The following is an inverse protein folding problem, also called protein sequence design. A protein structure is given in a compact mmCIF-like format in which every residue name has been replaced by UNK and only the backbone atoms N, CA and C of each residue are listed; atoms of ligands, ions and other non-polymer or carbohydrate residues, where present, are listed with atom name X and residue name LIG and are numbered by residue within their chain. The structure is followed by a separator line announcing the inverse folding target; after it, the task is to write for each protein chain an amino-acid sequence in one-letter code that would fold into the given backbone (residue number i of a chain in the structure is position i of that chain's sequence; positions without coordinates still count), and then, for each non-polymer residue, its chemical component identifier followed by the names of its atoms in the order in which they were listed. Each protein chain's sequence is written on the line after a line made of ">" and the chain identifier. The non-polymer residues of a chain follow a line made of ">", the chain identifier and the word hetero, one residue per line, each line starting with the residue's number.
data_IF_031441718947
#
_entry.id   IF_031441718947
#
_cell.length_a   1.000
_cell.length_b   1.000
_cell.length_c   1.000
_cell.angle_alpha   90.00
_cell.angle_beta   90.00
_cell.angle_gamma   90.00
#
_symmetry.space_group_name_H-M   'P 1'
#
loop_
_entity.id
_entity.type
_entity.pdbx_description
1 polymer ?
#
# COMPACT_ATOMS: atom_id res chain seq x y z
N UNK A 1 14.09 -7.68 13.74
CA UNK A 1 13.72 -6.18 13.06
C UNK A 1 12.60 -5.51 13.63
N UNK A 2 11.98 -4.52 13.79
CA UNK A 2 10.60 -3.59 14.25
C UNK A 2 11.15 -2.98 12.63
N UNK A 3 11.51 -2.62 11.75
CA UNK A 3 11.48 -1.87 10.63
C UNK A 3 12.39 -2.38 10.08
N UNK A 4 12.15 -1.91 8.75
CA UNK A 4 13.68 -2.45 7.60
C UNK A 4 14.71 -1.41 7.55
N UNK A 5 15.92 -1.86 7.13
CA UNK A 5 17.01 -1.27 7.54
C UNK A 5 17.42 0.05 5.72
N UNK A 6 18.05 0.51 6.43
CA UNK A 6 18.06 1.81 5.09
C UNK A 6 19.06 1.24 3.78
N UNK A 7 19.47 0.05 3.32
CA UNK A 7 19.46 -0.52 2.25
C UNK A 7 18.61 -1.01 1.52
N UNK A 8 17.66 -2.20 2.18
CA UNK A 8 16.04 -2.18 1.86
C UNK A 8 15.17 -1.51 2.02
N UNK A 9 15.33 -0.21 2.24
CA UNK A 9 14.40 1.16 1.74
C UNK A 9 14.62 1.45 0.32
N UNK A 10 15.93 1.72 0.25
CA UNK A 10 16.57 2.54 -1.25
C UNK A 10 16.05 0.96 -2.34
N UNK A 11 16.20 -0.24 -2.28
CA UNK A 11 16.28 -1.35 -3.06
C UNK A 11 14.60 -1.42 -3.23
N UNK A 12 13.71 -1.54 -2.03
CA UNK A 12 12.00 -1.40 -2.20
C UNK A 12 11.50 -0.16 -3.50
N UNK A 13 12.52 0.96 -2.93
CA UNK A 13 11.75 2.57 -3.37
C UNK A 13 12.57 2.47 -4.96
N UNK A 14 13.33 1.87 -5.18
CA UNK A 14 13.91 1.70 -6.88
C UNK A 14 13.05 0.59 -7.20
N UNK A 15 12.75 -0.29 -6.79
CA UNK A 15 11.58 -1.03 -7.65
C UNK A 15 10.26 -0.74 -7.86
N UNK A 16 9.70 0.02 -6.74
CA UNK A 16 8.47 0.29 -6.66
C UNK A 16 8.53 1.78 -7.62
N UNK A 17 9.46 2.44 -8.00
CA UNK A 17 9.35 3.83 -8.84
C UNK A 17 9.37 3.49 -10.54
N UNK A 18 10.18 2.05 -10.44
CA UNK A 18 9.92 1.34 -11.96
C UNK A 18 8.69 0.61 -12.39
N UNK A 19 7.86 0.77 -10.85
CA UNK A 19 6.51 -0.16 -11.96
C UNK A 19 5.50 0.27 -12.04
N UNK A 20 4.41 -0.11 -12.44
CA UNK A 20 3.09 0.70 -13.58
C UNK A 20 2.60 0.23 -12.52
N UNK A 21 1.92 -0.72 -11.90
CA UNK A 21 0.89 -1.13 -11.37
C UNK A 21 1.50 -1.71 -9.86
N UNK A 22 0.95 -0.70 -9.33
CA UNK A 22 1.04 -0.94 -7.44
C UNK A 22 0.14 -1.38 -6.56
N UNK A 23 0.12 -2.55 -5.83
CA UNK A 23 -0.71 -2.81 -4.70
C UNK A 23 0.04 -3.02 -3.41
N UNK A 24 0.03 -2.03 -2.47
CA UNK A 24 0.68 -1.53 -0.97
C UNK A 24 -0.47 -2.31 -0.05
N UNK A 25 -0.25 -3.48 0.69
CA UNK A 25 -1.18 -4.16 1.33
C UNK A 25 -0.08 -4.42 3.09
N UNK A 26 0.54 -3.56 3.82
CA UNK A 26 1.13 -3.82 4.94
C UNK A 26 2.24 -2.99 5.09
N UNK A 27 2.11 -2.07 6.09
CA UNK A 27 3.68 -1.39 6.30
C UNK A 27 4.82 -2.24 6.62
N UNK A 28 5.85 -1.81 6.46
CA UNK A 28 7.24 -2.74 6.56
C UNK A 28 8.09 -2.81 8.06
N UNK A 29 7.00 -1.80 8.50
CA UNK A 29 7.64 -1.34 10.02
C UNK A 29 6.82 -1.41 11.07
N UNK A 30 6.84 -1.41 12.02
CA UNK A 30 5.50 -1.17 13.29
C UNK A 30 5.29 0.75 13.65
N UNK A 31 4.84 1.09 12.22
CA UNK A 31 4.53 2.62 12.02
C UNK A 31 4.08 3.38 12.95
N UNK A 32 3.28 2.57 14.11
CA UNK A 32 2.86 3.04 15.35
C UNK A 32 3.67 3.65 16.16
N UNK A 33 4.87 3.58 16.30
CA UNK A 33 6.09 4.17 16.78
C UNK A 33 6.87 4.79 16.14
N UNK A 34 7.25 5.92 16.44
CA UNK A 34 7.93 7.07 15.55
C UNK A 34 8.93 6.29 15.61
N UNK A 35 9.76 5.55 15.86
CA UNK A 35 11.26 5.11 16.15
C UNK A 35 11.41 3.75 14.62
N UNK A 36 10.04 3.68 14.19
CA UNK A 36 10.01 2.26 13.14
C UNK A 36 9.30 2.69 12.05
N UNK A 37 9.29 4.15 12.02
CA UNK A 37 8.68 4.85 10.47
C UNK A 37 9.14 5.21 9.43
N UNK A 38 10.29 4.74 9.58
CA UNK A 38 11.32 4.78 8.31
C UNK A 38 11.25 4.40 7.22
N UNK A 39 10.50 2.81 7.57
CA UNK A 39 10.85 2.08 6.25
C UNK A 39 9.25 2.18 5.78
N UNK A 40 8.76 2.53 6.66
CA UNK A 40 7.58 2.25 6.19
C UNK A 40 7.06 3.87 5.33
N UNK A 41 7.15 4.97 5.63
CA UNK A 41 7.47 5.93 4.89
C UNK A 41 8.31 6.43 3.84
N UNK A 42 9.07 5.85 3.61
CA UNK A 42 10.22 5.78 2.30
C UNK A 42 9.29 4.78 1.42
N UNK A 43 8.52 3.94 1.34
CA UNK A 43 8.17 2.62 0.70
C UNK A 43 6.43 3.93 0.15
N UNK A 44 5.73 3.86 1.06
CA UNK A 44 5.11 5.20 0.61
C UNK A 44 5.23 6.62 -0.08
N UNK A 45 6.06 7.16 0.53
CA UNK A 45 7.10 8.56 -0.72
C UNK A 45 7.48 7.32 -1.87
N UNK A 46 7.82 6.64 -2.31
CA UNK A 46 8.10 5.90 -2.98
C UNK A 46 7.03 5.76 -3.97
N UNK A 47 5.72 5.22 -3.72
CA UNK A 47 4.56 4.88 -4.01
C UNK A 47 3.65 6.17 -4.49
N UNK A 48 4.10 7.25 -4.02
CA UNK A 48 3.27 8.89 -4.10
C UNK A 48 4.25 9.06 -5.31
N UNK A 49 5.84 8.65 -5.73
CA UNK A 49 6.38 8.93 -6.82
C UNK A 49 6.33 8.45 -7.92
N UNK A 50 5.94 7.60 -7.96
CA UNK A 50 5.42 6.17 -8.86
C UNK A 50 4.42 6.98 -9.31
N UNK A 51 3.32 7.33 -8.48
CA UNK A 51 2.06 7.54 -8.89
C UNK A 51 1.95 9.04 -9.43
N UNK A 52 3.03 9.86 -9.56
CA UNK A 52 2.77 11.12 -9.78
C UNK A 52 4.03 10.71 -11.51
N UNK A 53 4.28 9.56 -11.52
CA UNK A 53 5.04 9.58 -12.69
C UNK A 53 3.92 9.04 -13.19
N UNK A 54 2.88 8.56 -13.15
CA UNK A 54 1.70 7.89 -14.20
C UNK A 54 1.40 6.46 -14.04
N UNK A 55 2.33 6.09 -12.55
CA UNK A 55 1.66 4.80 -12.32
C UNK A 55 0.54 4.46 -11.67
N UNK A 56 -0.35 3.14 -11.61
CA UNK A 56 -1.48 3.14 -11.04
C UNK A 56 -0.86 2.48 -9.50
N UNK A 57 -1.53 3.53 -8.69
CA UNK A 57 -1.09 2.89 -7.37
C UNK A 57 -2.58 2.49 -6.61
N UNK A 58 -2.31 1.49 -6.37
CA UNK A 58 -3.36 0.80 -4.75
C UNK A 58 -3.31 0.19 -2.96
N UNK A 59 -3.75 1.11 -2.71
CA UNK A 59 -2.90 1.16 -0.83
C UNK A 59 -4.68 0.53 -0.19
N UNK A 60 -3.77 -1.09 0.03
CA UNK A 60 -5.52 -1.62 0.64
C UNK A 60 -5.00 -1.92 1.87
N UNK A 61 -6.68 -2.02 2.96
CA UNK A 61 -6.10 -2.73 4.15
C UNK A 61 -6.08 -1.50 5.42
N UNK A 62 -6.48 -1.85 6.65
CA UNK A 62 -6.46 -0.79 7.35
C UNK A 62 -5.52 -0.29 7.90
N UNK A 63 -4.56 -0.92 7.94
CA UNK A 63 -2.89 -0.29 8.42
C UNK A 63 -2.69 0.29 7.85
N UNK A 64 -2.09 0.03 6.24
CA UNK A 64 -1.67 0.55 5.20
C UNK A 64 -2.15 2.12 5.20
N UNK A 65 -3.65 2.02 4.98
CA UNK A 65 -4.54 3.05 5.34
C UNK A 65 -3.94 4.03 6.19
N UNK A 66 -4.26 3.25 7.74
CA UNK A 66 -3.65 4.25 8.43
C UNK A 66 -2.39 4.99 8.51
N UNK A 67 -1.36 3.80 8.34
CA UNK A 67 -0.02 4.38 7.63
C UNK A 67 -0.15 5.81 6.95
N UNK A 68 -0.67 5.52 5.46
CA UNK A 68 -0.06 6.54 4.36
C UNK A 68 -1.02 7.73 4.83
N UNK A 69 -2.14 7.79 5.83
CA UNK A 69 -2.97 8.58 6.32
C UNK A 69 -1.55 9.78 7.68
N UNK A 70 -1.11 8.30 8.22
CA UNK A 70 -0.06 8.91 9.42
C UNK A 70 0.85 10.14 8.72
N UNK A 71 1.25 10.04 7.53
CA UNK A 71 2.25 10.30 6.56
C UNK A 71 1.74 11.56 6.04
N UNK A 72 0.26 11.71 6.15
CA UNK A 72 0.03 13.00 5.05
C UNK A 72 -0.25 12.64 3.41
N UNK A 73 0.02 11.40 3.28
CA UNK A 73 0.34 10.75 1.81
C UNK A 73 -0.58 10.38 0.92
N UNK A 74 -1.78 10.76 1.58
CA UNK A 74 -3.10 9.71 0.86
C UNK A 74 -3.57 10.46 -0.19
N UNK A 75 -3.66 11.16 -0.27
CA UNK A 75 -3.96 12.05 -1.83
C UNK A 75 -2.80 11.92 -2.84
N UNK A 76 -1.67 11.56 -2.48
CA UNK A 76 -0.63 11.29 -3.73
C UNK A 76 -0.57 9.71 -4.34
N UNK A 77 -2.08 9.12 -3.77
CA UNK A 77 -2.30 7.45 -4.43
C UNK A 77 -3.55 7.85 -5.52
N UNK A 78 -3.27 6.85 -6.38
CA UNK A 78 -4.85 6.79 -7.08
C UNK A 78 -6.34 6.05 -6.52
N UNK A 79 -5.80 4.87 -5.59
CA UNK A 79 -6.91 4.27 -4.46
C UNK A 79 -6.69 4.03 -3.58
N UNK A 80 -7.44 4.60 -2.58
CA UNK A 80 -7.21 3.82 -1.01
C UNK A 80 -8.59 2.80 -0.84
N UNK A 81 -8.14 1.91 -0.39
CA UNK A 81 -9.33 0.52 0.10
C UNK A 81 -9.51 0.11 1.32
N UNK A 82 -10.45 0.25 1.87
CA UNK A 82 -10.56 0.12 3.18
C UNK A 82 -10.54 -2.20 3.69
N UNK A 83 -11.02 -2.37 2.28
CA UNK A 83 -11.01 -3.65 2.15
C UNK A 83 -9.77 -4.64 2.25
N UNK A 84 -8.74 -4.65 3.23
CA UNK A 84 -7.56 -5.24 2.71
C UNK A 84 -7.62 -6.54 2.73
N UNK A 85 -8.05 -7.33 3.64
CA UNK A 85 -8.11 -9.32 3.03
C UNK A 85 -9.17 -9.18 1.53
N UNK A 86 -10.15 -8.42 1.82
CA UNK A 86 -11.45 -8.82 0.66
C UNK A 86 -10.37 -8.40 -0.69
N UNK A 87 -9.67 -7.58 -0.75
CA UNK A 87 -9.10 -7.13 -2.19
C UNK A 87 -8.05 -8.36 -2.59
N UNK A 88 -7.54 -8.82 -1.50
CA UNK A 88 -6.37 -9.33 -1.72
C UNK A 88 -7.17 -11.17 -2.25
N UNK A 89 -7.87 -11.68 -1.81
CA UNK A 89 -8.83 -12.39 -1.85
C UNK A 89 -9.45 -12.01 -3.74
N UNK A 90 -10.00 -11.02 -3.54
CA UNK A 90 -10.64 -10.53 -5.01
C UNK A 90 -9.30 -10.69 -6.07
N UNK A 91 -8.45 -10.18 -6.04
CA UNK A 91 -6.98 -10.48 -6.80
C UNK A 91 -6.69 -12.14 -6.70
N UNK A 92 -6.89 -12.96 -6.13
CA UNK A 92 -6.43 -14.17 -5.75
C UNK A 92 -7.50 -15.15 -7.01
N UNK A 93 -8.31 -14.38 -7.24
CA UNK A 93 -10.15 -14.45 -8.30
C UNK A 93 -10.80 -15.17 -7.56
N UNK A 94 -10.90 -15.00 -6.56
CA UNK A 94 -11.80 -15.61 -5.44
C UNK A 94 -13.02 -14.61 -5.64
N UNK A 95 -14.74 -15.42 -5.86
CA UNK A 95 -15.80 -14.71 -5.54
C UNK A 95 -15.94 -14.61 -4.45
N UNK A 96 -16.14 -13.09 -4.12
CA UNK A 96 -16.55 -12.41 -2.72
C UNK A 96 -18.17 -12.93 -2.45
N UNK A 97 -18.30 -13.35 -1.27
CA UNK A 97 -19.24 -13.44 -1.10
C UNK A 97 -20.43 -12.40 -0.65
N UNK A 98 -19.91 -11.39 -0.65
CA UNK A 98 -20.50 -10.28 -0.43
C UNK A 98 -21.17 -9.57 -1.83
N UNK A 99 -20.19 -9.88 -2.80
CA UNK A 99 -20.24 -9.88 -4.40
C UNK A 99 -21.46 -10.37 -5.09
N UNK A 100 -21.26 -11.60 -4.62
CA UNK A 100 -22.12 -12.80 -5.42
C UNK A 100 -23.44 -12.69 -5.39
N UNK A 101 -24.06 -11.81 -4.03
CA UNK A 101 -24.93 -11.69 -3.27
C UNK A 101 -25.85 -10.44 -4.35
N UNK A 102 -24.93 -9.48 -4.78
CA UNK A 102 -25.44 -8.35 -5.67
C UNK A 102 -26.73 -9.35 -6.94
N UNK A 103 -27.57 -8.30 -6.82
CA UNK A 103 -28.41 -9.10 -8.54
C UNK A 103 -27.74 -8.40 -9.91
N UNK A 104 -27.11 -9.18 -10.77
CA UNK A 104 -26.38 -9.17 -11.85
C UNK A 104 -24.96 -9.35 -11.89
N UNK A 105 -24.64 -9.34 -10.66
CA UNK A 105 -22.96 -9.95 -10.85
C UNK A 105 -23.00 -11.51 -11.32
#
# INVERSE_FOLDING_TARGET
>A
GLDIGPETEREFADVIRRSKTILWNGPTGVFEFDNFTHGSRAVAEAIVEATKAGAYSLVGGGDSVACINKFGLADGVSYVSTGGGALLEAIEGKVLPGIKAIRGY
#
